data_IF_131650264457
#
_entry.id   IF_131650264457
#
_cell.length_a   1.000
_cell.length_b   1.000
_cell.length_c   1.000
_cell.angle_alpha   90.00
_cell.angle_beta   90.00
_cell.angle_gamma   90.00
#
_symmetry.space_group_name_H-M   'P 1'
#
loop_
_entity.id
_entity.type
_entity.pdbx_description
1 polymer ?
#
# COMPACT_ATOMS: atom_id res chain seq x y z
N UNK A 1 -17.22 -50.75 9.42
CA UNK A 1 -17.40 -49.53 10.06
C UNK A 1 -16.66 -48.41 9.10
N UNK A 2 -17.54 -48.23 7.76
CA UNK A 2 -16.90 -47.70 7.03
C UNK A 2 -17.01 -45.94 7.17
N UNK A 3 -17.86 -45.39 7.63
CA UNK A 3 -18.11 -44.00 7.96
C UNK A 3 -17.70 -43.02 8.44
N UNK A 4 -16.43 -43.51 9.29
CA UNK A 4 -15.36 -42.44 9.34
C UNK A 4 -14.43 -41.83 8.38
N UNK A 5 -13.76 -42.74 7.73
CA UNK A 5 -13.02 -42.32 6.02
C UNK A 5 -13.79 -41.11 5.41
N UNK A 6 -15.10 -41.41 5.24
CA UNK A 6 -16.08 -40.64 4.69
C UNK A 6 -16.16 -39.43 5.05
N UNK A 7 -17.03 -38.99 6.72
CA UNK A 7 -16.88 -38.05 6.44
C UNK A 7 -15.56 -36.81 6.96
N UNK A 8 -14.46 -37.73 7.33
CA UNK A 8 -13.08 -37.24 6.71
C UNK A 8 -13.10 -36.62 5.17
N UNK A 9 -13.07 -36.78 4.61
CA UNK A 9 -13.19 -36.80 3.52
C UNK A 9 -13.71 -35.73 2.59
N UNK A 10 -15.26 -35.54 3.19
CA UNK A 10 -16.25 -34.22 2.78
C UNK A 10 -15.74 -33.24 3.63
N UNK A 11 -15.45 -33.40 5.39
CA UNK A 11 -14.89 -31.91 5.88
C UNK A 11 -13.60 -31.51 5.18
N UNK A 12 -12.68 -32.17 4.50
CA UNK A 12 -11.78 -32.06 3.98
C UNK A 12 -11.47 -31.22 2.48
N UNK A 13 -12.86 -31.28 2.18
CA UNK A 13 -13.21 -30.77 0.75
C UNK A 13 -14.26 -29.50 1.19
N UNK A 14 -14.60 -29.20 1.98
CA UNK A 14 -15.25 -28.26 2.46
C UNK A 14 -14.61 -27.24 2.74
N UNK A 15 -13.47 -27.64 3.98
CA UNK A 15 -12.70 -26.81 4.12
C UNK A 15 -11.70 -26.26 3.07
N UNK A 16 -11.03 -27.40 1.87
CA UNK A 16 -10.56 -26.90 0.62
C UNK A 16 -11.46 -26.04 -0.06
N UNK A 17 -12.59 -25.41 0.06
CA UNK A 17 -13.61 -24.63 -0.92
C UNK A 17 -13.79 -23.55 0.28
N UNK A 18 -13.57 -23.36 1.45
CA UNK A 18 -13.71 -22.45 2.36
C UNK A 18 -11.94 -21.56 2.92
N UNK A 19 -11.20 -22.23 2.99
CA UNK A 19 -9.76 -21.90 2.94
C UNK A 19 -9.26 -20.91 1.81
N UNK A 20 -8.87 -19.41 1.99
CA UNK A 20 -8.24 -19.19 0.75
C UNK A 20 -7.22 -19.87 0.95
N UNK A 21 -6.05 -19.80 -0.30
CA UNK A 21 -5.37 -20.50 -0.61
C UNK A 21 -4.15 -20.06 0.33
N UNK A 22 -3.85 -20.13 1.76
CA UNK A 22 -2.53 -19.51 2.20
C UNK A 22 -0.96 -19.83 1.85
N UNK A 23 -1.26 -19.80 0.63
CA UNK A 23 0.36 -19.64 0.32
C UNK A 23 0.90 -18.59 0.39
N UNK A 24 2.46 -18.46 0.93
CA UNK A 24 3.06 -17.03 1.13
C UNK A 24 2.79 -16.24 -0.01
N UNK A 25 2.02 -15.02 0.35
CA UNK A 25 2.08 -14.10 -0.66
C UNK A 25 3.06 -13.32 -0.94
N UNK A 26 4.08 -13.92 -1.16
CA UNK A 26 5.31 -13.27 -1.94
C UNK A 26 4.33 -13.47 -3.53
N UNK A 27 3.44 -12.55 -3.86
CA UNK A 27 3.19 -12.47 -5.34
C UNK A 27 4.79 -11.08 -5.63
N UNK A 28 5.31 -11.75 -6.41
CA UNK A 28 6.18 -10.31 -7.16
C UNK A 28 5.48 -9.69 -7.71
N UNK A 29 5.37 -8.26 -7.31
CA UNK A 29 4.78 -6.74 -8.00
C UNK A 29 4.94 -7.09 -9.07
N UNK A 30 3.84 -7.21 -9.82
CA UNK A 30 4.06 -7.51 -11.61
C UNK A 30 5.56 -6.73 -11.93
N UNK A 31 6.64 -7.12 -12.58
CA UNK A 31 7.80 -6.58 -12.66
C UNK A 31 7.99 -4.99 -13.76
N UNK A 32 6.38 -4.80 -14.14
CA UNK A 32 6.05 -3.61 -14.98
C UNK A 32 5.25 -2.56 -13.97
N UNK A 33 5.07 -2.32 -12.78
CA UNK A 33 4.29 -1.78 -12.00
C UNK A 33 4.88 -0.42 -11.68
N UNK A 34 5.44 0.16 -13.03
CA UNK A 34 5.49 1.33 -13.25
C UNK A 34 4.36 2.70 -12.74
N UNK A 35 4.87 2.54 -11.54
CA UNK A 35 4.25 4.03 -10.13
C UNK A 35 4.72 5.28 -11.07
N UNK A 36 4.15 6.22 -12.01
CA UNK A 36 4.84 7.24 -12.89
C UNK A 36 5.84 8.21 -11.64
N UNK A 37 7.14 8.06 -11.96
CA UNK A 37 7.88 8.99 -11.07
C UNK A 37 7.54 9.88 -11.52
N UNK A 38 7.54 11.02 -10.42
CA UNK A 38 7.41 12.85 -10.26
C UNK A 38 6.03 13.01 -10.67
N UNK A 39 4.77 12.14 -10.50
CA UNK A 39 3.76 12.35 -11.06
C UNK A 39 2.79 12.87 -9.53
N UNK A 40 1.92 13.77 -9.55
CA UNK A 40 1.26 13.98 -8.47
C UNK A 40 1.02 13.06 -7.67
N UNK A 41 0.48 12.87 -6.24
CA UNK A 41 0.06 12.26 -5.56
C UNK A 41 -1.56 11.26 -5.85
N UNK A 42 -2.19 12.53 -6.54
CA UNK A 42 -3.16 12.35 -7.37
C UNK A 42 -3.62 10.95 -8.91
N UNK A 43 -2.19 11.14 -9.19
CA UNK A 43 -1.82 10.35 -10.56
C UNK A 43 -1.56 9.23 -9.91
N UNK A 44 -0.59 9.00 -9.19
CA UNK A 44 -0.32 7.81 -8.73
C UNK A 44 -0.81 7.19 -8.01
N UNK A 45 -1.76 7.72 -7.26
CA UNK A 45 -3.13 6.18 -6.90
C UNK A 45 -4.17 6.17 -7.66
N UNK A 46 -4.58 6.81 -8.67
CA UNK A 46 -4.98 6.50 -10.02
C UNK A 46 -4.26 6.03 -11.07
N UNK A 47 -2.96 5.24 -10.72
CA UNK A 47 -2.62 4.58 -11.39
C UNK A 47 -2.39 2.94 -10.56
N UNK A 48 -2.84 3.14 -9.14
CA UNK A 48 -2.21 2.28 -8.18
C UNK A 48 -4.13 1.00 -8.12
N UNK A 49 -4.90 2.37 -8.49
CA UNK A 49 -6.36 1.90 -8.57
C UNK A 49 -6.66 1.03 -9.78
N UNK A 50 -5.93 1.53 -11.16
CA UNK A 50 -6.17 1.10 -12.43
C UNK A 50 -5.62 -0.27 -12.80
N UNK A 51 -4.98 -0.17 -11.78
CA UNK A 51 -3.53 -1.38 -12.14
C UNK A 51 -4.38 -2.47 -11.19
N UNK A 52 -5.01 -2.04 -9.78
CA UNK A 52 -6.23 -3.18 -9.09
C UNK A 52 -7.58 -3.27 -9.97
N UNK A 53 -7.97 -2.31 -10.68
CA UNK A 53 -9.19 -2.32 -11.94
C UNK A 53 -8.95 -3.12 -13.02
N UNK A 54 -7.73 -3.40 -13.60
CA UNK A 54 -6.91 -4.39 -14.21
C UNK A 54 -6.53 -5.75 -14.03
N UNK A 55 -7.04 -6.56 -12.72
CA UNK A 55 -6.66 -7.52 -12.34
C UNK A 55 -5.26 -7.41 -12.01
N UNK A 56 -4.39 -6.67 -12.19
CA UNK A 56 -3.01 -7.26 -12.08
C UNK A 56 -2.55 -7.08 -10.51
N UNK A 57 -3.17 -6.24 -9.31
CA UNK A 57 -2.85 -6.62 -7.70
C UNK A 57 -4.43 -6.67 -7.77
N UNK A 58 -4.38 -7.09 -6.21
CA UNK A 58 -5.19 -7.33 -5.24
C UNK A 58 -5.94 -6.47 -4.66
N UNK A 59 -7.02 -5.93 -4.20
CA UNK A 59 -7.55 -5.04 -4.01
C UNK A 59 -7.04 -4.58 -2.47
N UNK A 60 -6.47 -6.08 -1.46
CA UNK A 60 -5.88 -5.44 -0.40
C UNK A 60 -4.70 -5.04 -0.78
N UNK A 61 -3.21 -5.44 -1.68
CA UNK A 61 -2.31 -4.51 -2.43
C UNK A 61 -2.71 -3.10 -2.41
N UNK A 62 -3.88 -2.92 -3.33
CA UNK A 62 -3.63 -1.60 -3.49
C UNK A 62 -4.29 -0.93 -2.59
N UNK A 63 -5.05 -1.31 -1.71
CA UNK A 63 -5.12 -0.52 0.20
C UNK A 63 -3.82 -0.22 0.53
N UNK A 64 -3.13 -1.03 0.67
CA UNK A 64 -1.58 -0.84 1.37
C UNK A 64 -0.75 0.03 0.17
N UNK A 65 -0.85 -0.20 -0.79
CA UNK A 65 0.09 0.84 -1.51
C UNK A 65 -0.61 1.82 -1.44
N UNK A 66 -1.29 2.41 -1.95
CA UNK A 66 -2.14 3.82 -1.78
C UNK A 66 -1.47 4.45 -0.01
N UNK A 67 -2.10 3.77 1.40
CA UNK A 67 -1.45 4.03 2.17
C UNK A 67 -0.01 4.07 2.34
N UNK A 68 1.01 3.47 1.57
CA UNK A 68 2.09 3.83 1.40
C UNK A 68 2.32 4.91 1.17
N UNK A 69 1.76 5.22 -0.05
CA UNK A 69 1.59 7.01 -0.62
C UNK A 69 1.52 7.75 0.15
N UNK A 70 0.41 7.84 0.30
CA UNK A 70 -0.18 8.88 1.47
C UNK A 70 0.74 9.30 2.83
N UNK A 71 1.27 7.69 3.48
CA UNK A 71 2.46 8.29 4.58
C UNK A 71 3.85 8.98 4.00
N UNK A 72 3.90 8.48 2.74
CA UNK A 72 5.24 9.43 2.39
C UNK A 72 4.40 10.76 1.99
N UNK A 73 3.70 11.34 1.44
CA UNK A 73 3.09 12.55 1.16
C UNK A 73 3.64 13.31 2.44
N UNK A 74 2.37 12.50 3.58
CA UNK A 74 2.72 13.35 4.97
C UNK A 74 3.72 13.63 5.46
N UNK A 75 5.01 13.06 5.45
CA UNK A 75 6.50 12.86 6.05
C UNK A 75 7.03 13.94 4.97
N UNK A 76 6.89 14.03 3.38
CA UNK A 76 7.56 14.88 2.90
C UNK A 76 6.86 16.79 2.82
N UNK A 77 5.70 16.42 3.35
CA UNK A 77 4.48 18.21 3.80
C UNK A 77 5.65 18.69 5.11
N UNK A 78 5.48 17.32 6.29
CA UNK A 78 6.13 17.50 7.12
C UNK A 78 7.10 18.23 6.89
N UNK A 79 8.47 17.60 6.91
CA UNK A 79 9.54 17.85 6.44
C UNK A 79 9.60 19.48 5.97
N UNK A 80 8.68 19.59 4.99
CA UNK A 80 8.78 20.72 3.90
C UNK A 80 8.25 21.81 5.08
N UNK A 81 7.52 22.02 5.72
CA UNK A 81 7.06 22.73 7.45
C UNK A 81 7.82 22.61 8.20
N UNK A 82 8.63 22.28 8.23
CA UNK A 82 9.92 22.23 9.08
C UNK A 82 10.81 22.96 9.02
N UNK A 83 11.10 22.94 7.41
CA UNK A 83 12.34 23.95 6.76
C UNK A 83 11.57 25.13 6.67
N UNK A 84 10.60 25.53 6.21
CA UNK A 84 9.96 27.07 6.21
C UNK A 84 9.65 27.08 7.55
N UNK A 85 9.46 26.66 8.76
CA UNK A 85 9.72 27.39 10.08
C UNK A 85 11.00 27.96 10.55
N UNK A 86 11.94 26.75 10.28
CA UNK A 86 13.29 27.32 10.72
C UNK A 86 13.59 28.46 10.03
N UNK A 87 13.49 28.50 8.47
CA UNK A 87 13.74 29.81 7.98
C UNK A 87 13.39 30.51 8.30
N UNK A 88 11.84 30.96 8.54
CA UNK A 88 11.02 32.08 9.29
C UNK A 88 12.17 32.08 10.51
N UNK A 89 11.99 31.30 11.52
CA UNK A 89 12.89 31.82 12.61
C UNK A 89 14.30 32.49 12.42
N UNK A 90 15.03 32.02 11.45
CA UNK A 90 15.91 32.31 11.64
C UNK A 90 16.28 33.52 10.46
N UNK A 91 15.32 34.11 9.99
CA UNK A 91 14.95 35.69 9.65
C UNK A 91 14.05 36.45 10.73
N UNK A 92 13.61 35.86 11.74
CA UNK A 92 12.90 36.75 12.72
C UNK A 92 14.37 36.94 13.53
N UNK A 93 15.13 35.65 13.89
CA UNK A 93 16.24 36.67 14.52
C UNK A 93 17.56 37.25 13.84
N UNK A 94 17.25 37.18 12.90
CA UNK A 94 17.83 38.22 12.03
C UNK A 94 17.58 39.53 11.75
N UNK A 95 16.44 39.78 11.99
CA UNK A 95 15.67 41.12 12.31
C UNK A 95 15.58 41.70 13.69
N UNK A 96 15.85 40.77 14.65
CA UNK A 96 15.62 41.28 16.15
C UNK A 96 17.13 41.73 16.74
N UNK A 97 18.11 40.84 15.54
CA UNK A 97 19.47 41.26 16.09
C UNK A 97 19.87 42.67 15.02
N UNK A 98 19.30 43.20 14.35
CA UNK A 98 19.49 44.47 13.18
C UNK A 98 19.05 45.33 13.88
#
# INVERSE_FOLDING_TARGET
MPRVKERAGILFRLLDKCLPSLRPVDLPLPAGLAIPDGDSTAAQTAAIVQLMAQGQIPPSTAVTLIQAVSGHLQAVTAEGYERRIAALEAKLEALNHA
#
